data_IF_076999596672
#
_entry.id   IF_076999596672
#
_cell.length_a   1.000
_cell.length_b   1.000
_cell.length_c   1.000
_cell.angle_alpha   90.00
_cell.angle_beta   90.00
_cell.angle_gamma   90.00
#
_symmetry.space_group_name_H-M   'P 1'
#
loop_
_entity.id
_entity.type
_entity.pdbx_description
1 polymer ?
#
# COMPACT_ATOMS: atom_id res chain seq x y z
N UNK A 1 -19.55 25.02 33.94
CA UNK A 1 -18.75 23.67 34.05
C UNK A 1 -18.33 22.82 32.84
N UNK A 2 -19.58 22.75 31.46
CA UNK A 2 -19.39 21.84 30.73
C UNK A 2 -18.57 22.41 29.87
N UNK A 3 -17.88 23.91 29.49
CA UNK A 3 -16.90 24.15 28.38
C UNK A 3 -15.54 24.16 28.79
N UNK A 4 -15.60 23.81 30.28
CA UNK A 4 -14.53 23.50 30.79
C UNK A 4 -13.69 22.54 30.70
N UNK A 5 -14.97 21.30 30.58
CA UNK A 5 -14.46 19.97 30.63
C UNK A 5 -14.32 19.50 29.09
N UNK A 6 -15.27 20.15 27.94
CA UNK A 6 -14.62 19.98 26.83
C UNK A 6 -13.21 20.28 26.07
N UNK A 7 -13.34 21.31 26.76
CA UNK A 7 -11.63 22.15 26.60
C UNK A 7 -10.08 21.35 26.84
N UNK A 8 -10.46 20.63 28.28
CA UNK A 8 -9.59 19.93 28.35
C UNK A 8 -9.51 18.19 28.02
N UNK A 9 -10.84 17.73 27.44
CA UNK A 9 -10.72 16.79 26.44
C UNK A 9 -10.13 17.01 25.28
N UNK A 10 -10.87 17.99 25.16
CA UNK A 10 -9.98 18.48 23.64
C UNK A 10 -8.33 17.91 23.50
N UNK A 11 -8.01 18.88 24.81
CA UNK A 11 -6.35 19.12 24.81
C UNK A 11 -5.46 17.39 25.03
N UNK A 12 -6.41 16.73 25.69
CA UNK A 12 -5.45 15.47 26.04
C UNK A 12 -5.88 14.45 24.85
N UNK A 13 -6.86 14.62 24.17
CA UNK A 13 -6.73 13.80 22.72
C UNK A 13 -5.24 14.27 21.72
N UNK A 14 -5.69 15.54 21.78
CA UNK A 14 -4.17 16.20 20.98
C UNK A 14 -2.72 16.00 21.16
N UNK A 15 -3.03 15.60 23.21
CA UNK A 15 -1.41 15.24 23.54
C UNK A 15 -1.41 13.78 23.82
N UNK A 16 -2.47 13.17 23.22
CA UNK A 16 -2.32 11.33 22.84
C UNK A 16 -1.94 11.16 21.55
N UNK A 17 -2.42 12.29 21.00
CA UNK A 17 -2.20 11.92 19.20
C UNK A 17 -0.52 12.36 18.77
N UNK A 18 -0.11 13.22 19.47
CA UNK A 18 1.06 13.96 19.11
C UNK A 18 2.41 13.49 19.89
N UNK A 19 2.00 12.61 20.98
CA UNK A 19 3.16 11.98 21.81
C UNK A 19 3.39 10.36 21.17
N UNK A 20 2.28 9.68 20.35
CA UNK A 20 2.59 8.95 19.26
C UNK A 20 3.06 8.87 17.76
N UNK A 21 2.53 10.27 17.64
CA UNK A 21 3.47 10.40 16.13
C UNK A 21 5.44 10.63 16.41
N UNK A 22 5.41 11.33 17.74
CA UNK A 22 6.28 11.74 18.28
C UNK A 22 7.39 10.54 18.11
N UNK A 23 6.78 9.34 18.71
CA UNK A 23 7.89 7.70 19.17
C UNK A 23 8.08 7.53 18.07
N UNK A 24 6.53 7.34 16.77
CA UNK A 24 7.12 7.00 15.44
C UNK A 24 8.28 7.08 14.55
N UNK A 25 8.52 8.83 14.78
CA UNK A 25 9.36 9.43 13.82
C UNK A 25 10.73 8.82 14.12
N UNK A 26 11.10 8.77 15.54
CA UNK A 26 12.49 8.96 15.91
C UNK A 26 13.36 7.18 16.08
N UNK A 27 11.85 5.95 16.16
CA UNK A 27 11.84 4.68 16.26
C UNK A 27 12.46 4.00 15.57
N UNK A 28 13.01 4.35 14.60
CA UNK A 28 14.18 3.87 13.10
C UNK A 28 15.50 3.61 13.73
N UNK A 29 15.88 2.90 14.54
CA UNK A 29 17.06 2.83 15.56
C UNK A 29 17.14 1.54 15.95
N UNK A 30 17.24 0.67 15.25
CA UNK A 30 18.30 -0.53 15.89
C UNK A 30 17.58 -2.05 14.63
N UNK A 31 18.00 -2.07 13.40
CA UNK A 31 18.70 -3.49 12.66
C UNK A 31 19.41 -4.11 13.70
N UNK A 32 19.05 -5.04 14.34
CA UNK A 32 20.55 -5.77 14.90
C UNK A 32 21.03 -6.77 13.64
N UNK A 33 22.06 -6.47 13.23
CA UNK A 33 22.68 -7.34 12.09
C UNK A 33 23.40 -8.46 13.00
N UNK A 34 22.64 -9.38 13.15
CA UNK A 34 23.47 -10.48 13.37
C UNK A 34 24.18 -11.22 12.12
N UNK A 35 25.52 -10.36 12.36
CA UNK A 35 26.53 -11.30 11.56
C UNK A 35 26.59 -12.76 11.87
N UNK A 36 25.84 -13.39 10.98
CA UNK A 36 26.03 -14.82 10.71
C UNK A 36 27.25 -15.33 10.32
N UNK A 37 28.39 -15.17 11.16
CA UNK A 37 29.84 -15.82 10.15
C UNK A 37 29.66 -17.38 9.99
N UNK A 38 29.41 -17.94 8.62
CA UNK A 38 29.79 -18.82 8.16
C UNK A 38 30.43 -19.07 7.70
N UNK A 39 32.02 -19.15 8.13
CA UNK A 39 33.04 -20.12 7.20
C UNK A 39 32.72 -21.32 7.08
N UNK A 40 32.77 -22.06 5.55
CA UNK A 40 32.51 -23.23 4.97
C UNK A 40 33.19 -23.05 3.74
N UNK A 41 34.43 -23.70 3.92
CA UNK A 41 35.26 -24.21 2.70
C UNK A 41 34.41 -24.15 1.16
N UNK A 42 35.66 -23.58 0.35
CA UNK A 42 35.97 -24.24 -0.94
C UNK A 42 36.48 -25.64 -1.07
N UNK A 43 36.10 -26.46 -2.00
CA UNK A 43 36.76 -26.29 -3.22
C UNK A 43 35.64 -26.75 -4.61
N UNK A 44 36.22 -25.99 -5.96
CA UNK A 44 36.03 -25.71 -6.94
C UNK A 44 35.54 -27.63 -7.39
N UNK A 45 34.26 -27.42 -8.28
CA UNK A 45 34.33 -27.97 -9.70
C UNK A 45 33.15 -27.20 -10.64
N UNK A 46 33.87 -27.79 -11.83
CA UNK A 46 32.61 -27.18 -13.06
C UNK A 46 31.73 -28.03 -13.47
N UNK A 47 31.00 -26.78 -14.42
CA UNK A 47 30.42 -27.29 -14.94
C UNK A 47 28.51 -26.41 -15.30
N UNK A 48 27.99 -25.65 -15.98
CA UNK A 48 27.53 -25.41 -17.33
C UNK A 48 25.87 -25.81 -16.91
N UNK A 49 25.18 -25.04 -17.07
CA UNK A 49 23.79 -24.82 -17.29
C UNK A 49 23.65 -23.09 -17.86
N UNK A 50 23.73 -22.84 -18.82
CA UNK A 50 23.02 -21.70 -19.37
C UNK A 50 21.64 -21.77 -19.41
N UNK A 51 20.85 -20.83 -17.92
CA UNK A 51 19.49 -20.90 -17.46
C UNK A 51 19.28 -19.72 -18.26
N UNK A 52 19.19 -19.37 -19.67
CA UNK A 52 18.62 -18.03 -20.30
C UNK A 52 17.16 -18.29 -19.54
N UNK A 53 16.51 -17.63 -18.65
CA UNK A 53 14.89 -17.58 -18.41
C UNK A 53 15.22 -16.33 -19.64
N UNK A 54 15.46 -16.59 -20.86
CA UNK A 54 14.50 -15.60 -21.48
C UNK A 54 13.10 -14.82 -21.42
N UNK A 55 12.63 -14.23 -21.47
CA UNK A 55 11.34 -13.36 -20.71
C UNK A 55 10.15 -14.35 -21.44
N UNK A 56 9.17 -14.44 -20.41
CA UNK A 56 8.12 -14.29 -20.79
C UNK A 56 7.45 -13.29 -20.36
N UNK A 57 7.52 -12.28 -21.10
CA UNK A 57 6.27 -11.52 -20.90
C UNK A 57 4.99 -11.61 -20.98
N UNK A 58 4.73 -12.39 -20.13
CA UNK A 58 3.17 -12.66 -20.21
C UNK A 58 2.89 -11.08 -20.25
N UNK A 59 2.39 -10.58 -20.73
CA UNK A 59 0.80 -9.43 -21.32
C UNK A 59 -0.06 -9.78 -19.74
N UNK A 60 0.20 -8.92 -19.01
CA UNK A 60 -0.42 -9.01 -17.35
C UNK A 60 -1.62 -8.86 -17.54
N UNK A 61 -2.30 -9.86 -18.20
CA UNK A 61 -4.12 -9.65 -18.46
C UNK A 61 -4.61 -9.16 -17.39
N UNK A 62 -4.73 -7.40 -17.53
CA UNK A 62 -5.16 -6.69 -16.27
C UNK A 62 -6.40 -7.27 -15.65
N UNK A 63 -7.16 -7.58 -14.28
CA UNK A 63 -7.81 -7.63 -13.66
C UNK A 63 -9.31 -7.09 -13.52
N UNK A 64 -10.28 -7.36 -14.12
CA UNK A 64 -11.21 -6.88 -14.15
C UNK A 64 -11.99 -6.51 -12.72
N UNK A 65 -12.05 -5.23 -11.85
CA UNK A 65 -12.81 -5.41 -10.65
C UNK A 65 -14.27 -5.56 -10.98
N UNK A 66 -15.20 -6.40 -10.61
CA UNK A 66 -16.83 -6.32 -10.28
C UNK A 66 -16.84 -5.24 -9.44
N UNK A 67 -17.87 -4.47 -9.95
CA UNK A 67 -18.78 -3.61 -8.57
C UNK A 67 -19.43 -4.10 -7.79
N UNK A 68 -19.70 -5.43 -7.66
CA UNK A 68 -20.20 -6.38 -6.36
C UNK A 68 -19.63 -6.75 -5.38
N UNK A 69 -17.84 -7.07 -5.75
CA UNK A 69 -16.86 -7.06 -4.75
C UNK A 69 -16.22 -5.73 -3.93
N UNK A 70 -17.08 -4.28 -4.59
CA UNK A 70 -16.77 -3.03 -3.60
C UNK A 70 -17.80 -2.83 -2.97
N UNK A 71 -17.47 -2.32 -1.84
CA UNK A 71 -17.99 -1.87 -0.35
C UNK A 71 -18.94 -0.49 -0.81
N UNK A 72 -20.04 -0.43 -0.33
CA UNK A 72 -20.71 0.84 -0.61
C UNK A 72 -20.35 2.36 -0.62
N UNK A 73 -18.80 2.16 0.47
CA UNK A 73 -17.97 3.35 0.51
C UNK A 73 -17.26 3.56 -0.48
N UNK A 74 -16.64 2.85 -1.28
CA UNK A 74 -15.71 2.51 -2.21
C UNK A 74 -16.84 3.10 -3.82
N UNK A 75 -17.88 2.38 -4.06
CA UNK A 75 -18.61 2.57 -5.22
C UNK A 75 -19.03 4.50 -5.03
N UNK A 76 -19.59 4.85 -3.74
CA UNK A 76 -19.75 5.87 -3.74
C UNK A 76 -18.69 6.91 -4.36
N UNK A 77 -17.56 6.55 -3.56
CA UNK A 77 -16.04 7.30 -4.16
C UNK A 77 -16.00 6.92 -5.80
N UNK A 78 -16.12 6.13 -6.18
CA UNK A 78 -15.82 5.76 -7.98
C UNK A 78 -16.77 6.54 -8.71
N UNK A 79 -17.85 6.97 -8.05
CA UNK A 79 -19.22 7.68 -8.72
C UNK A 79 -18.99 9.45 -8.39
N UNK A 80 -18.31 9.46 -7.24
CA UNK A 80 -17.85 11.39 -7.15
C UNK A 80 -16.53 11.26 -8.13
N UNK A 81 -15.73 10.73 -8.63
CA UNK A 81 -14.84 10.45 -9.17
C UNK A 81 -15.30 10.06 -11.07
N UNK A 82 -16.47 9.67 -10.81
CA UNK A 82 -16.84 9.15 -12.39
C UNK A 82 -16.40 8.31 -12.97
N UNK A 83 -16.17 7.19 -12.17
CA UNK A 83 -15.42 6.05 -12.86
C UNK A 83 -16.24 4.95 -12.84
N UNK A 84 -16.45 4.52 -14.00
CA UNK A 84 -17.36 3.23 -14.07
C UNK A 84 -16.10 2.02 -13.27
N UNK A 85 -16.67 1.45 -12.65
CA UNK A 85 -16.15 0.62 -11.80
C UNK A 85 -16.36 -0.55 -12.83
N UNK A 86 -17.49 -1.02 -13.71
CA UNK A 86 -17.52 -2.16 -13.79
C UNK A 86 -16.67 -2.58 -15.10
N UNK A 87 -16.04 -1.29 -16.28
CA UNK A 87 -15.24 -1.51 -16.76
C UNK A 87 -13.65 -1.39 -16.18
N UNK A 88 -13.42 -1.69 -15.36
CA UNK A 88 -12.38 -1.19 -14.38
C UNK A 88 -11.06 -2.43 -14.68
N UNK A 89 -9.94 -2.08 -15.59
CA UNK A 89 -9.22 -3.12 -15.63
C UNK A 89 -7.88 -2.75 -15.06
N UNK A 90 -7.72 -3.45 -13.88
CA UNK A 90 -6.49 -2.89 -12.99
C UNK A 90 -4.94 -4.42 -13.31
N UNK A 91 -4.30 -3.00 -14.66
CA UNK A 91 -2.79 -3.68 -14.50
C UNK A 91 -2.11 -3.76 -13.41
N UNK A 92 -0.63 -4.81 -13.21
CA UNK A 92 0.12 -4.64 -12.21
C UNK A 92 0.89 -3.85 -12.23
N UNK A 93 1.18 -3.07 -14.08
CA UNK A 93 1.95 -1.60 -13.78
C UNK A 93 0.78 -0.48 -13.06
N UNK A 94 -0.60 -0.65 -12.83
CA UNK A 94 -1.29 0.11 -12.14
C UNK A 94 -1.21 0.09 -10.60
N UNK A 95 -1.39 -1.69 -10.20
CA UNK A 95 -1.06 -1.48 -8.56
C UNK A 95 0.19 -1.16 -7.85
N UNK A 96 1.41 -1.37 -9.44
CA UNK A 96 2.79 -0.79 -8.68
C UNK A 96 2.62 0.85 -8.44
N UNK A 97 2.15 1.63 -9.36
CA UNK A 97 1.56 3.12 -9.14
C UNK A 97 0.98 3.48 -7.94
N UNK A 98 0.09 2.55 -7.91
CA UNK A 98 -0.92 2.56 -6.61
C UNK A 98 -0.43 2.10 -5.14
N UNK A 99 0.84 1.25 -5.16
CA UNK A 99 1.08 1.00 -4.10
C UNK A 99 2.18 1.79 -3.47
N UNK A 100 3.09 2.56 -5.30
CA UNK A 100 4.16 3.80 -4.56
C UNK A 100 3.47 5.13 -4.29
N UNK A 101 1.81 5.77 -4.16
CA UNK A 101 1.85 6.52 -4.12
C UNK A 101 0.74 6.60 -3.00
N UNK A 102 -0.23 5.40 -2.59
CA UNK A 102 -0.79 5.22 -1.01
C UNK A 102 -0.20 5.01 -0.18
N UNK A 103 0.22 3.27 -0.62
CA UNK A 103 1.31 3.13 -0.04
C UNK A 103 1.01 1.25 0.39
N UNK A 104 1.41 0.34 0.84
CA UNK A 104 1.34 -1.11 0.15
C UNK A 104 0.39 -1.38 1.43
N UNK A 105 0.59 -1.19 2.63
CA UNK A 105 -0.21 -1.52 3.94
C UNK A 105 -1.59 -1.31 3.66
N UNK A 106 -1.52 0.71 3.40
CA UNK A 106 -2.96 1.77 3.37
C UNK A 106 -3.52 0.39 1.71
N UNK A 107 -3.05 0.50 0.56
CA UNK A 107 -3.86 -0.57 -0.39
C UNK A 107 -4.33 -1.67 0.07
N UNK A 108 -3.63 -2.83 1.02
CA UNK A 108 -3.98 -4.16 1.25
C UNK A 108 -5.53 -3.98 2.04
N UNK A 109 -5.48 -2.59 3.52
CA UNK A 109 -6.94 -2.58 3.69
C UNK A 109 -7.66 -1.49 2.42
N UNK A 110 -7.11 -1.09 1.74
CA UNK A 110 -8.36 -1.11 0.73
C UNK A 110 -8.76 -2.15 -0.28
N UNK A 111 -8.50 -2.95 -0.45
CA UNK A 111 -8.67 -4.01 -0.72
C UNK A 111 -9.14 -4.85 -0.18
N UNK A 112 -9.17 -4.78 1.22
CA UNK A 112 -10.18 -5.54 2.28
C UNK A 112 -11.20 -5.15 2.31
N UNK A 113 -11.46 -3.37 1.35
CA UNK A 113 -12.91 -3.02 1.94
C UNK A 113 -13.18 -1.97 2.39
N UNK A 114 -11.99 -1.12 2.80
CA UNK A 114 -11.59 0.35 3.37
C UNK A 114 -12.04 1.12 2.23
N UNK A 115 -12.55 2.27 2.65
CA UNK A 115 -12.96 3.28 1.94
C UNK A 115 -11.50 4.37 1.37
N UNK A 116 -11.13 4.18 0.49
CA UNK A 116 -10.23 5.41 0.38
C UNK A 116 -10.37 7.07 0.69
N UNK A 117 -10.07 7.48 1.28
CA UNK A 117 -10.35 8.99 1.08
C UNK A 117 -10.35 9.69 -0.34
N UNK A 118 -10.61 10.77 -0.53
CA UNK A 118 -10.75 11.69 -1.59
C UNK A 118 -9.53 11.85 -2.52
N UNK A 119 -8.14 12.40 -1.23
CA UNK A 119 -6.96 12.31 -1.86
C UNK A 119 -6.74 10.96 -2.46
N UNK A 120 -6.77 9.83 -2.02
CA UNK A 120 -6.06 8.31 -2.20
C UNK A 120 -6.83 8.75 -3.67
N UNK A 121 -8.01 8.41 -3.68
CA UNK A 121 -9.21 8.39 -4.90
C UNK A 121 -8.34 8.96 -5.82
N UNK A 122 -8.17 10.00 -5.69
CA UNK A 122 -7.53 10.97 -6.86
C UNK A 122 -6.18 10.18 -7.51
N UNK A 123 -5.08 9.57 -6.23
CA UNK A 123 -3.98 9.34 -6.80
C UNK A 123 -4.03 7.62 -7.22
N UNK A 124 -5.08 7.32 -7.06
CA UNK A 124 -5.43 5.84 -7.65
C UNK A 124 -5.91 6.35 -9.25
N UNK A 125 -6.67 7.18 -9.03
CA UNK A 125 -7.59 7.34 -11.12
C UNK A 125 -6.36 8.33 -11.80
N UNK A 126 -5.11 8.81 -10.98
CA UNK A 126 -4.13 9.31 -11.39
C UNK A 126 -3.16 8.23 -12.37
N UNK A 127 -3.06 6.89 -11.41
CA UNK A 127 -2.21 5.78 -11.84
C UNK A 127 -3.10 4.65 -12.69
N UNK A 128 -4.46 4.81 -12.51
CA UNK A 128 -5.65 4.35 -13.74
C UNK A 128 -5.42 4.60 -14.78
N UNK A 129 -5.27 6.18 -15.19
CA UNK A 129 -4.96 6.63 -16.60
C UNK A 129 -3.57 6.60 -17.57
N UNK A 130 -3.10 6.00 -16.88
CA UNK A 130 -1.66 5.64 -17.12
C UNK A 130 -1.64 4.53 -18.67
#
# INVERSE_FOLDING_TARGET
MKITHILLLAIVVVLALGVGFYIGQNGTGAVSEQAIDITTDEPATEASAAGSNSGETTVAEGTTISTNNLTDGQKRLLGLLGVDADNLVVTPAMEACANAKVGEARMQEIIAGATPSLGEGADLLACYKQ
#
